data_IF_027892363278
#
_entry.id   IF_027892363278
#
_cell.length_a   1.000
_cell.length_b   1.000
_cell.length_c   1.000
_cell.angle_alpha   90.00
_cell.angle_beta   90.00
_cell.angle_gamma   90.00
#
_symmetry.space_group_name_H-M   'P 1'
#
loop_
_entity.id
_entity.type
_entity.pdbx_description
1 polymer ?
#
# COMPACT_ATOMS: atom_id res chain seq x y z
N UNK A 1 6.33 7.71 -42.86
CA UNK A 1 5.81 8.81 -42.66
C UNK A 1 5.40 9.06 -41.14
N UNK A 2 5.78 10.12 -40.42
CA UNK A 2 5.78 10.23 -39.24
C UNK A 2 4.55 10.00 -38.51
N UNK A 3 4.02 9.17 -37.67
CA UNK A 3 2.84 8.49 -36.79
C UNK A 3 2.35 10.01 -35.74
N UNK A 4 2.34 10.91 -36.53
CA UNK A 4 1.93 12.62 -35.97
C UNK A 4 1.22 12.53 -34.38
N UNK A 5 -0.10 11.19 -34.42
CA UNK A 5 -0.87 11.00 -33.86
C UNK A 5 -0.52 10.24 -32.25
N UNK A 6 1.03 9.69 -32.34
CA UNK A 6 1.43 9.13 -31.39
C UNK A 6 2.48 9.95 -30.69
N UNK A 7 2.82 11.55 -30.75
CA UNK A 7 3.91 12.52 -30.36
C UNK A 7 3.20 13.15 -29.31
N UNK A 8 3.89 12.86 -28.12
CA UNK A 8 3.22 13.57 -26.84
C UNK A 8 4.21 14.41 -26.30
N UNK A 9 3.89 15.56 -25.71
CA UNK A 9 5.21 15.94 -24.76
C UNK A 9 5.09 15.59 -23.25
N UNK A 10 6.17 14.55 -23.32
CA UNK A 10 6.16 14.27 -21.99
C UNK A 10 6.86 14.72 -20.85
N UNK A 11 6.22 15.33 -19.60
CA UNK A 11 6.13 15.74 -18.68
C UNK A 11 7.39 15.30 -18.20
N UNK A 12 7.61 14.32 -17.26
CA UNK A 12 8.69 13.68 -17.03
C UNK A 12 10.15 13.62 -17.46
N UNK A 13 9.84 13.51 -19.16
CA UNK A 13 11.29 13.85 -19.41
C UNK A 13 11.16 14.77 -20.31
N UNK A 14 10.44 16.18 -19.89
CA UNK A 14 11.02 17.28 -20.43
C UNK A 14 10.60 17.81 -21.82
N UNK A 15 9.97 16.79 -22.50
CA UNK A 15 10.65 16.56 -24.21
C UNK A 15 9.14 16.01 -24.84
N UNK A 16 9.16 16.32 -25.95
CA UNK A 16 8.40 15.83 -27.04
C UNK A 16 8.67 13.98 -27.04
N UNK A 17 7.98 13.11 -26.99
CA UNK A 17 8.07 11.34 -27.33
C UNK A 17 7.38 10.90 -28.06
N UNK A 18 7.36 9.59 -28.16
CA UNK A 18 6.60 9.04 -29.06
C UNK A 18 5.87 8.06 -27.79
N UNK A 19 4.85 7.62 -27.56
CA UNK A 19 3.81 7.17 -26.75
C UNK A 19 2.84 6.08 -27.64
N UNK A 20 2.88 5.24 -26.97
CA UNK A 20 2.24 3.55 -27.37
C UNK A 20 1.76 2.74 -25.31
N UNK A 21 0.68 2.45 -26.36
CA UNK A 21 -0.75 1.94 -24.79
C UNK A 21 0.50 0.61 -24.60
N UNK A 22 0.57 -0.15 -25.39
CA UNK A 22 1.84 -1.35 -24.82
C UNK A 22 2.98 -0.99 -25.11
N UNK A 23 3.99 -2.18 -24.56
CA UNK A 23 5.19 -2.64 -24.64
C UNK A 23 5.39 -2.76 -26.30
N UNK A 24 4.45 -3.95 -26.40
CA UNK A 24 5.06 -4.71 -27.89
C UNK A 24 4.64 -3.65 -28.64
N UNK A 25 3.36 -2.75 -28.74
CA UNK A 25 3.42 -1.69 -29.70
C UNK A 25 4.58 -1.04 -29.97
N UNK A 26 5.25 -0.21 -28.66
CA UNK A 26 6.43 0.37 -28.78
C UNK A 26 7.58 -0.48 -29.44
N UNK A 27 7.86 -1.66 -29.11
CA UNK A 27 8.91 -2.48 -29.51
C UNK A 27 8.35 -3.09 -31.16
N UNK A 28 7.45 -3.17 -31.59
CA UNK A 28 7.36 -3.05 -33.22
C UNK A 28 7.67 -1.80 -33.84
N UNK A 29 7.38 -0.75 -33.02
CA UNK A 29 7.55 0.46 -34.09
C UNK A 29 8.93 0.23 -34.24
N UNK A 30 9.86 0.23 -33.13
CA UNK A 30 11.45 0.05 -33.52
C UNK A 30 11.76 -0.91 -34.38
N UNK A 31 11.19 -1.98 -34.55
CA UNK A 31 11.38 -3.25 -35.42
C UNK A 31 11.21 -2.88 -36.68
N UNK A 32 9.64 -1.99 -37.00
CA UNK A 32 9.34 -2.44 -38.56
C UNK A 32 10.15 -0.73 -39.10
N UNK A 33 9.89 0.21 -38.06
CA UNK A 33 10.70 2.05 -38.65
C UNK A 33 11.89 2.33 -38.79
N UNK A 34 12.79 1.23 -38.01
CA UNK A 34 14.13 1.44 -37.96
C UNK A 34 15.01 1.74 -39.27
N UNK A 35 14.98 1.32 -40.52
CA UNK A 35 15.53 1.39 -41.03
C UNK A 35 15.22 3.06 -41.64
N UNK A 36 13.89 3.21 -42.09
CA UNK A 36 13.13 4.43 -42.41
C UNK A 36 13.75 5.70 -41.54
N UNK A 37 14.02 5.57 -39.82
CA UNK A 37 14.20 6.45 -39.14
C UNK A 37 15.69 6.74 -39.34
N UNK A 38 16.63 5.60 -39.90
CA UNK A 38 18.10 5.85 -39.53
C UNK A 38 18.63 6.65 -40.89
N UNK A 39 17.96 6.30 -41.83
CA UNK A 39 17.79 6.73 -43.07
C UNK A 39 17.72 8.69 -43.00
N UNK A 40 16.52 8.49 -42.59
CA UNK A 40 16.25 9.90 -42.01
C UNK A 40 17.38 10.97 -41.02
N UNK A 41 17.43 10.18 -39.97
CA UNK A 41 18.08 10.99 -38.57
C UNK A 41 19.43 10.80 -38.15
N UNK A 42 19.62 9.34 -38.56
CA UNK A 42 21.15 8.32 -38.27
C UNK A 42 21.10 8.19 -36.56
N UNK A 43 20.31 8.57 -35.95
CA UNK A 43 19.49 7.90 -34.37
C UNK A 43 18.64 6.93 -34.62
N UNK A 44 18.40 5.98 -34.47
CA UNK A 44 17.37 5.27 -34.18
C UNK A 44 17.05 4.87 -32.86
N UNK A 45 15.71 4.51 -32.20
CA UNK A 45 15.46 4.05 -30.48
C UNK A 45 15.99 2.83 -30.66
N UNK A 46 16.39 2.20 -29.48
CA UNK A 46 17.03 1.22 -29.38
C UNK A 46 16.15 -0.10 -28.32
N UNK A 47 15.25 0.76 -27.23
CA UNK A 47 14.50 0.19 -26.58
C UNK A 47 13.36 0.82 -26.18
N UNK A 48 12.21 -0.23 -26.05
CA UNK A 48 11.20 1.08 -25.00
C UNK A 48 11.71 0.91 -23.57
N UNK A 49 10.47 1.61 -23.04
CA UNK A 49 10.37 1.71 -21.37
C UNK A 49 9.23 2.49 -21.05
N UNK A 50 8.42 2.09 -19.49
CA UNK A 50 7.33 2.43 -19.21
C UNK A 50 7.93 3.99 -18.39
N UNK A 51 6.36 4.94 -19.02
CA UNK A 51 7.15 6.09 -18.28
C UNK A 51 5.80 6.21 -17.40
N UNK A 52 6.19 6.36 -15.86
CA UNK A 52 5.07 7.02 -14.71
C UNK A 52 4.13 8.17 -14.65
N UNK A 53 5.28 9.16 -15.73
CA UNK A 53 4.29 10.35 -15.92
C UNK A 53 2.97 10.24 -16.72
N UNK A 54 3.37 9.64 -17.99
CA UNK A 54 2.44 9.64 -19.27
C UNK A 54 1.70 8.01 -19.18
N UNK A 55 1.94 7.38 -18.20
CA UNK A 55 1.16 6.26 -17.79
C UNK A 55 1.24 4.93 -18.86
N UNK A 56 2.14 5.48 -19.81
CA UNK A 56 2.49 4.55 -21.28
C UNK A 56 3.62 4.20 -21.49
N UNK A 57 4.00 3.65 -22.70
CA UNK A 57 4.97 3.47 -23.42
C UNK A 57 6.07 4.66 -24.23
N UNK A 58 7.33 4.66 -23.24
CA UNK A 58 8.13 5.74 -24.71
C UNK A 58 8.93 4.86 -25.64
N UNK A 59 9.72 5.22 -26.48
CA UNK A 59 10.92 4.82 -27.13
C UNK A 59 12.28 5.94 -26.93
N UNK A 60 12.93 5.21 -26.78
CA UNK A 60 14.51 5.60 -26.70
C UNK A 60 15.74 5.45 -26.98
N UNK A 61 16.53 5.89 -27.74
CA UNK A 61 18.13 5.40 -28.46
C UNK A 61 18.92 5.85 -27.17
N UNK A 62 19.70 4.63 -26.50
CA UNK A 62 20.88 4.58 -26.11
C UNK A 62 21.99 4.31 -26.58
N UNK A 63 23.09 5.03 -26.51
CA UNK A 63 24.30 5.11 -27.24
C UNK A 63 25.16 3.84 -26.14
N UNK A 64 25.01 3.94 -24.89
CA UNK A 64 26.18 2.76 -24.17
C UNK A 64 25.05 1.78 -23.63
N UNK A 65 25.95 0.27 -23.89
CA UNK A 65 24.86 -0.88 -23.53
C UNK A 65 24.75 -0.71 -21.91
N UNK A 66 26.09 -0.76 -21.14
CA UNK A 66 26.39 -0.43 -20.12
C UNK A 66 24.89 0.41 -19.38
N UNK A 67 24.82 1.84 -20.15
CA UNK A 67 24.02 2.88 -19.25
C UNK A 67 22.10 2.14 -19.89
N UNK A 68 22.04 1.78 -20.52
CA UNK A 68 21.49 0.48 -21.09
C UNK A 68 20.54 0.06 -20.77
N UNK A 69 21.22 -0.88 -19.99
CA UNK A 69 20.98 -2.14 -18.97
C UNK A 69 20.89 -1.64 -17.86
N UNK A 70 21.52 -0.80 -17.20
CA UNK A 70 21.49 -0.17 -15.83
C UNK A 70 19.97 0.42 -15.83
N UNK A 71 19.49 1.71 -17.47
CA UNK A 71 17.86 1.88 -17.52
C UNK A 71 16.83 0.71 -17.18
N UNK A 72 17.44 -0.55 -18.21
CA UNK A 72 16.58 -1.77 -17.92
C UNK A 72 15.88 -2.11 -16.32
N UNK A 73 17.08 -1.87 -15.70
CA UNK A 73 16.77 -2.68 -14.25
C UNK A 73 15.92 -1.81 -13.37
N UNK A 74 16.43 -0.09 -13.86
CA UNK A 74 15.77 0.71 -12.96
C UNK A 74 14.12 1.08 -13.10
N UNK A 75 13.57 0.67 -14.83
CA UNK A 75 13.00 0.49 -15.46
C UNK A 75 11.85 -0.13 -15.38
N UNK A 76 12.49 -1.91 -14.94
CA UNK A 76 11.86 -3.23 -14.37
C UNK A 76 11.26 -2.69 -12.65
N UNK A 77 12.08 -2.13 -12.27
CA UNK A 77 11.98 -2.01 -10.87
C UNK A 77 10.72 -1.38 -10.62
N UNK A 78 10.63 0.06 -10.92
CA UNK A 78 9.57 0.73 -11.19
C UNK A 78 8.71 0.24 -11.82
N UNK A 79 8.22 -0.37 -12.82
CA UNK A 79 6.98 -1.15 -13.36
C UNK A 79 6.40 -2.05 -12.63
N UNK A 80 7.59 -3.09 -11.61
CA UNK A 80 7.04 -4.30 -10.97
C UNK A 80 6.61 -3.38 -9.35
N UNK A 81 7.31 -2.07 -9.45
CA UNK A 81 6.66 -1.02 -7.80
C UNK A 81 5.01 -0.72 -8.66
N UNK A 82 4.44 -0.43 -9.68
CA UNK A 82 3.08 0.25 -10.33
C UNK A 82 2.64 -0.45 -10.42
N UNK A 83 3.06 -2.19 -11.05
CA UNK A 83 2.41 -2.84 -10.67
C UNK A 83 1.40 -3.56 -9.89
N UNK A 84 2.57 -4.06 -8.89
CA UNK A 84 2.05 -4.22 -7.26
C UNK A 84 1.11 -3.42 -6.88
N UNK A 85 1.40 -2.01 -6.98
CA UNK A 85 0.63 -0.78 -6.56
C UNK A 85 -1.05 -0.80 -7.41
N UNK A 86 -1.07 -1.58 -8.51
CA UNK A 86 -2.40 -1.65 -9.41
C UNK A 86 -2.82 -2.53 -8.56
N UNK A 87 -3.23 -1.96 -7.60
CA UNK A 87 -4.62 -3.23 -6.48
C UNK A 87 -5.09 -3.85 -7.38
N UNK A 88 -5.37 -5.58 -6.66
CA UNK A 88 -6.18 -6.60 -7.23
C UNK A 88 -7.31 -5.97 -6.71
N UNK A 89 -8.28 -5.28 -7.90
CA UNK A 89 -9.98 -5.19 -7.69
C UNK A 89 -10.23 -6.55 -6.73
N UNK A 90 -11.07 -6.50 -5.97
CA UNK A 90 -12.43 -7.36 -6.11
C UNK A 90 -13.00 -7.94 -7.38
N UNK A 91 -13.49 -8.88 -7.72
CA UNK A 91 -13.93 -9.05 -8.64
C UNK A 91 -15.29 -8.41 -8.83
N UNK A 92 -15.60 -7.91 -9.98
CA UNK A 92 -16.20 -7.27 -10.74
C UNK A 92 -17.98 -7.89 -10.67
N UNK A 93 -17.69 -8.88 -9.70
CA UNK A 93 -19.61 -9.58 -9.28
C UNK A 93 -20.56 -8.59 -8.81
N UNK A 94 -21.52 -9.08 -8.57
CA UNK A 94 -22.17 -8.95 -7.52
C UNK A 94 -21.53 -9.00 -6.18
N UNK A 95 -21.14 -10.11 -5.87
CA UNK A 95 -20.35 -10.67 -4.67
C UNK A 95 -19.36 -10.08 -4.32
N UNK A 96 -18.63 -9.86 -5.49
CA UNK A 96 -16.98 -9.05 -4.89
C UNK A 96 -17.22 -7.43 -4.87
N UNK A 97 -18.74 -6.70 -5.18
CA UNK A 97 -18.98 -6.05 -4.87
C UNK A 97 -19.41 -5.30 -3.37
N UNK A 98 -20.18 -6.48 -2.83
CA UNK A 98 -20.79 -6.99 -1.71
C UNK A 98 -19.58 -7.07 -0.87
N UNK A 99 -18.39 -7.75 -1.06
CA UNK A 99 -17.34 -7.45 -0.04
C UNK A 99 -16.55 -6.54 -0.18
N UNK A 100 -16.85 -6.09 -1.36
CA UNK A 100 -16.12 -4.49 -0.80
C UNK A 100 -16.76 -3.11 -0.43
N UNK A 101 -17.86 -3.60 -0.63
CA UNK A 101 -18.89 -2.70 0.70
C UNK A 101 -18.68 -3.27 1.86
N UNK A 102 -18.50 -4.35 2.47
CA UNK A 102 -18.88 -4.61 3.75
C UNK A 102 -17.02 -4.80 3.90
N UNK A 103 -15.73 -4.71 3.53
CA UNK A 103 -14.47 -3.82 3.56
C UNK A 103 -14.31 -2.38 3.91
N UNK A 104 -15.15 -1.86 3.33
CA UNK A 104 -15.57 -0.12 3.70
C UNK A 104 -16.14 0.32 4.86
N UNK A 105 -17.25 -0.93 5.38
CA UNK A 105 -17.76 -0.72 6.37
C UNK A 105 -17.44 -0.74 7.59
N UNK A 106 -16.29 -2.27 7.40
CA UNK A 106 -14.93 -2.58 8.36
C UNK A 106 -14.46 -1.72 9.07
N UNK A 107 -13.95 -0.79 7.82
CA UNK A 107 -12.58 -0.07 7.84
C UNK A 107 -13.25 1.01 8.37
N UNK A 108 -14.50 1.58 8.48
CA UNK A 108 -15.09 2.39 9.02
C UNK A 108 -14.93 2.21 10.62
N UNK A 109 -15.74 0.82 11.06
CA UNK A 109 -15.93 0.57 12.42
C UNK A 109 -14.40 0.55 13.22
N UNK A 110 -13.34 0.23 12.36
CA UNK A 110 -11.68 -0.18 12.76
C UNK A 110 -11.65 1.79 13.25
N UNK A 111 -11.63 3.24 12.25
CA UNK A 111 -11.48 4.23 12.11
C UNK A 111 -12.19 4.77 13.72
N UNK A 112 -13.64 4.10 13.89
CA UNK A 112 -14.38 4.36 15.29
C UNK A 112 -13.64 4.09 15.86
N UNK A 113 -13.48 2.62 16.48
CA UNK A 113 -12.84 2.12 17.57
C UNK A 113 -11.05 2.57 17.93
N UNK A 114 -10.38 2.75 17.34
CA UNK A 114 -9.33 4.09 17.13
C UNK A 114 -9.36 5.10 17.86
N UNK A 115 -10.61 6.19 16.88
CA UNK A 115 -11.27 7.09 17.73
C UNK A 115 -11.57 6.82 19.38
N UNK A 116 -12.17 5.70 19.28
CA UNK A 116 -12.65 5.79 20.91
C UNK A 116 -11.66 5.38 21.60
N UNK A 117 -10.29 4.81 21.16
CA UNK A 117 -9.67 4.47 22.31
C UNK A 117 -8.77 6.00 22.33
N UNK A 118 -8.84 6.47 21.24
CA UNK A 118 -7.67 7.37 21.98
C UNK A 118 -8.41 8.91 22.79
N UNK A 119 -9.93 8.56 22.44
CA UNK A 119 -10.60 9.36 23.47
C UNK A 119 -11.05 8.15 24.96
N UNK A 120 -10.37 7.34 25.01
CA UNK A 120 -10.06 6.72 26.66
C UNK A 120 -11.36 5.96 27.20
N UNK A 121 -12.26 6.06 25.96
CA UNK A 121 -13.92 5.41 26.02
C UNK A 121 -13.68 3.83 25.58
N UNK A 122 -13.15 2.68 26.63
CA UNK A 122 -12.91 1.70 26.48
C UNK A 122 -14.13 0.81 26.24
N UNK A 123 -15.31 0.66 26.83
CA UNK A 123 -16.33 0.35 26.82
C UNK A 123 -17.06 0.57 25.60
N UNK A 124 -16.89 1.68 24.79
CA UNK A 124 -17.65 1.92 23.44
C UNK A 124 -16.60 1.06 22.25
N UNK A 125 -15.53 1.58 22.67
CA UNK A 125 -14.23 1.09 21.68
C UNK A 125 -14.36 -0.39 21.88
N UNK A 126 -14.17 -1.39 22.61
CA UNK A 126 -14.63 -2.90 22.72
C UNK A 126 -15.59 -3.36 22.26
N UNK A 127 -16.92 -2.89 22.80
CA UNK A 127 -18.44 -3.15 21.58
C UNK A 127 -17.87 -2.78 20.51
N UNK A 128 -17.39 -1.40 19.82
CA UNK A 128 -17.15 -1.68 18.30
C UNK A 128 -16.06 -2.64 18.06
N UNK A 129 -15.12 -3.31 18.60
CA UNK A 129 -14.22 -4.17 18.43
C UNK A 129 -14.50 -5.67 18.28
N UNK A 130 -15.68 -5.71 19.10
CA UNK A 130 -16.42 -6.94 19.16
C UNK A 130 -17.20 -6.92 17.54
N UNK A 131 -17.96 -5.95 16.92
CA UNK A 131 -18.50 -6.08 15.99
C UNK A 131 -17.39 -5.94 15.05
N UNK A 132 -16.95 -5.45 14.89
CA UNK A 132 -15.79 -5.45 13.94
C UNK A 132 -14.90 -6.69 13.33
N UNK A 133 -14.65 -7.83 14.96
CA UNK A 133 -14.21 -9.54 14.53
C UNK A 133 -15.60 -10.05 13.93
N UNK A 134 -16.79 -10.07 14.44
CA UNK A 134 -18.07 -10.39 13.85
C UNK A 134 -18.17 -10.26 12.62
N UNK A 135 -18.04 -8.87 12.02
CA UNK A 135 -18.49 -8.72 10.58
C UNK A 135 -17.26 -9.35 9.68
N UNK A 136 -15.74 -8.87 10.04
CA UNK A 136 -14.73 -9.45 9.52
C UNK A 136 -14.83 -11.01 9.49
N UNK A 137 -15.70 -11.57 10.35
CA UNK A 137 -15.52 -13.06 10.22
C UNK A 137 -16.74 -13.51 9.00
N UNK A 138 -17.45 -12.52 8.83
CA UNK A 138 -18.57 -12.92 7.62
C UNK A 138 -17.80 -12.92 6.46
N UNK A 139 -17.18 -11.74 6.19
CA UNK A 139 -16.04 -11.63 5.39
C UNK A 139 -14.99 -12.70 4.89
N UNK A 140 -14.65 -12.94 5.34
CA UNK A 140 -13.68 -14.44 5.65
C UNK A 140 -14.17 -15.26 4.98
N UNK A 141 -15.30 -15.83 5.50
CA UNK A 141 -16.59 -17.45 5.04
C UNK A 141 -16.83 -17.17 3.67
N UNK A 142 -17.66 -15.67 3.45
CA UNK A 142 -18.13 -15.60 2.12
C UNK A 142 -16.47 -15.04 1.06
N UNK A 143 -15.72 -14.80 1.67
CA UNK A 143 -14.55 -14.57 0.57
C UNK A 143 -13.81 -16.10 0.24
N UNK A 144 -13.88 -17.31 1.24
CA UNK A 144 -13.62 -18.06 1.30
C UNK A 144 -14.22 -19.41 0.12
N UNK A 145 -15.78 -18.90 0.35
CA UNK A 145 -17.05 -19.32 -0.32
C UNK A 145 -17.08 -19.50 -1.70
N UNK A 146 -16.27 -18.24 -2.39
CA UNK A 146 -16.03 -17.59 -3.66
C UNK A 146 -14.57 -18.17 -4.26
N UNK A 147 -13.82 -18.45 -3.45
CA UNK A 147 -12.16 -18.37 -3.56
C UNK A 147 -11.77 -17.40 -4.00
N UNK A 148 -12.37 -16.44 -3.47
CA UNK A 148 -11.98 -14.65 -3.57
C UNK A 148 -10.42 -14.66 -2.95
N UNK A 149 -9.26 -14.93 -3.48
CA UNK A 149 -8.32 -14.12 -2.96
C UNK A 149 -7.60 -12.85 -2.93
N UNK A 150 -7.38 -11.82 -2.04
CA UNK A 150 -7.44 -10.65 -2.21
C UNK A 150 -6.74 -10.30 -1.10
N UNK A 151 -4.90 -9.19 -1.47
CA UNK A 151 -4.27 -8.58 -0.41
C UNK A 151 -5.39 -7.82 0.61
N UNK A 152 -6.43 -6.73 -0.08
CA UNK A 152 -6.89 -6.09 0.60
C UNK A 152 -7.62 -6.56 1.88
N UNK A 153 -9.00 -8.19 1.57
CA UNK A 153 -8.63 -8.47 2.85
C UNK A 153 -7.78 -9.02 4.05
N UNK A 154 -6.52 -9.41 3.22
CA UNK A 154 -5.31 -9.05 4.04
C UNK A 154 -5.04 -8.38 4.85
N UNK A 155 -4.68 -6.83 4.21
CA UNK A 155 -4.93 -5.62 5.02
C UNK A 155 -5.53 -5.34 5.87
N UNK A 156 -6.69 -5.39 6.39
CA UNK A 156 -7.49 -5.78 7.08
C UNK A 156 -7.48 -6.13 7.90
N UNK A 157 -7.40 -7.41 7.93
CA UNK A 157 -6.97 -8.31 9.26
C UNK A 157 -5.92 -8.15 9.49
N UNK A 158 -4.71 -7.51 9.33
CA UNK A 158 -3.61 -7.16 9.90
C UNK A 158 -3.84 -5.63 10.56
N UNK A 159 -4.68 -5.62 10.34
CA UNK A 159 -5.52 -4.04 11.19
C UNK A 159 -5.76 -4.34 12.17
N UNK A 160 -7.10 -5.24 12.07
CA UNK A 160 -7.74 -5.94 13.17
C UNK A 160 -6.94 -6.73 14.45
N UNK A 161 -5.45 -7.43 13.90
CA UNK A 161 -4.71 -7.89 15.08
C UNK A 161 -3.85 -6.69 15.54
N UNK A 162 -3.88 -5.66 15.03
CA UNK A 162 -3.11 -4.23 15.75
C UNK A 162 -4.25 -3.92 16.81
N UNK A 163 -5.11 -4.16 16.46
CA UNK A 163 -6.31 -3.50 17.20
C UNK A 163 -6.41 -4.76 18.85
N UNK A 164 -6.74 -5.80 18.18
CA UNK A 164 -6.59 -6.76 19.42
C UNK A 164 -5.16 -7.02 20.40
N UNK A 165 -3.86 -6.89 19.74
CA UNK A 165 -3.08 -6.58 20.28
C UNK A 165 -2.81 -5.10 21.13
N UNK A 166 -3.43 -4.21 20.98
CA UNK A 166 -3.61 -2.73 21.58
C UNK A 166 -4.80 -3.42 23.12
N UNK A 167 -5.94 -3.63 22.68
CA UNK A 167 -6.35 -4.48 23.87
C UNK A 167 -6.18 -5.07 24.71
N UNK A 168 -5.31 -6.24 24.35
CA UNK A 168 -4.28 -7.03 24.85
C UNK A 168 -2.95 -6.69 25.95
N UNK A 169 -2.89 -5.28 25.03
CA UNK A 169 -1.50 -4.63 26.08
C UNK A 169 -2.73 -3.38 27.37
N UNK A 170 -4.16 -3.36 26.70
CA UNK A 170 -4.50 -2.72 27.97
C UNK A 170 -5.11 -3.33 29.06
N UNK A 171 -5.61 -4.82 28.60
CA UNK A 171 -6.35 -5.45 29.40
C UNK A 171 -4.76 -6.18 30.43
N UNK A 172 -3.88 -6.51 29.97
CA UNK A 172 -2.84 -7.19 30.49
C UNK A 172 -2.55 -6.29 31.81
N UNK A 173 -2.12 -5.03 31.32
CA UNK A 173 -1.00 -3.89 32.15
C UNK A 173 -1.75 -2.85 33.15
N UNK A 174 -3.60 -3.06 32.99
CA UNK A 174 -4.52 -2.03 33.40
C UNK A 174 -4.02 -0.84 33.38
N UNK A 175 -4.08 -0.21 32.05
CA UNK A 175 -3.07 1.31 31.99
C UNK A 175 -4.16 2.39 31.80
N UNK A 176 -3.72 4.03 32.99
CA UNK A 176 -4.67 4.33 33.10
C UNK A 176 -4.56 5.44 31.63
N UNK A 177 -5.74 6.14 31.82
CA UNK A 177 -6.33 7.09 30.48
C UNK A 177 -5.18 7.39 30.41
N UNK A 178 -4.29 8.04 30.82
CA UNK A 178 -3.23 9.43 30.37
C UNK A 178 -2.28 8.83 30.00
N UNK A 179 -1.37 7.64 30.43
CA UNK A 179 -0.92 6.73 29.88
C UNK A 179 -1.29 6.08 28.43
N UNK A 180 -2.73 5.57 28.22
CA UNK A 180 -3.18 5.06 27.07
C UNK A 180 -2.95 6.25 26.01
N UNK A 181 -3.44 7.55 26.33
CA UNK A 181 -3.29 8.53 25.20
C UNK A 181 -1.46 8.95 24.96
N UNK A 182 -0.79 8.77 25.81
CA UNK A 182 0.83 8.60 25.48
C UNK A 182 1.23 7.33 24.54
N UNK A 183 0.66 6.54 25.18
CA UNK A 183 0.65 5.28 23.83
C UNK A 183 0.36 5.62 22.90
N UNK A 184 -1.03 5.46 22.42
CA UNK A 184 -2.19 6.01 21.34
C UNK A 184 -1.38 7.18 20.26
N UNK A 185 -0.32 7.98 21.17
CA UNK A 185 -0.45 8.79 19.82
C UNK A 185 1.35 8.62 19.38
N UNK A 186 2.10 7.94 19.75
CA UNK A 186 3.17 7.62 19.38
C UNK A 186 3.09 6.45 17.76
N UNK A 187 3.96 6.56 17.02
CA UNK A 187 4.32 5.71 15.66
C UNK A 187 4.66 4.15 16.25
N UNK A 188 4.50 2.94 15.43
CA UNK A 188 4.56 1.76 15.35
C UNK A 188 6.15 1.55 15.82
N UNK A 189 6.91 2.14 15.67
CA UNK A 189 8.24 1.64 16.19
C UNK A 189 8.34 2.04 17.93
N UNK A 190 7.68 2.82 18.73
CA UNK A 190 7.47 3.06 20.22
C UNK A 190 6.92 2.27 20.92
N UNK A 191 6.18 1.78 20.32
CA UNK A 191 5.38 1.05 21.41
C UNK A 191 5.86 0.13 22.19
N UNK A 192 6.57 -1.01 22.04
CA UNK A 192 7.35 -2.09 22.78
C UNK A 192 7.95 -1.25 23.98
N UNK A 193 8.82 -0.08 23.73
CA UNK A 193 10.11 0.76 24.57
C UNK A 193 8.91 1.52 25.79
N UNK A 194 7.99 1.91 25.26
CA UNK A 194 6.88 2.72 25.96
C UNK A 194 6.18 2.30 26.90
N UNK A 195 5.38 0.97 26.99
CA UNK A 195 4.90 -0.26 27.74
C UNK A 195 6.11 -0.69 28.34
N UNK A 196 7.35 -1.14 28.30
CA UNK A 196 8.64 -1.50 28.93
C UNK A 196 8.97 -0.34 29.91
N UNK A 197 8.75 0.72 29.98
CA UNK A 197 8.97 1.64 30.51
C UNK A 197 8.00 2.67 31.57
N UNK A 198 6.98 2.16 31.00
CA UNK A 198 5.85 2.40 32.01
C UNK A 198 5.60 1.42 33.09
N UNK A 199 5.88 0.10 33.02
CA UNK A 199 6.32 -1.08 33.61
C UNK A 199 7.49 -0.87 34.79
N UNK A 200 8.55 -0.63 34.49
CA UNK A 200 9.62 -0.24 35.13
C UNK A 200 9.43 1.06 35.93
N UNK A 201 8.12 1.84 36.16
CA UNK A 201 7.52 2.55 36.47
C UNK A 201 6.87 2.77 37.82
N UNK A 202 6.07 1.94 37.44
CA UNK A 202 4.89 1.51 37.86
C UNK A 202 5.82 0.38 39.03
N UNK A 203 6.30 -0.60 38.81
CA UNK A 203 6.86 -1.29 39.86
C UNK A 203 7.63 -0.46 40.54
N UNK A 204 8.59 0.08 40.20
CA UNK A 204 9.24 0.99 41.02
C UNK A 204 8.51 2.28 42.35
N UNK A 205 7.45 2.30 42.04
CA UNK A 205 6.09 2.58 42.84
C UNK A 205 5.84 1.88 43.73
N UNK A 206 5.34 0.73 43.35
CA UNK A 206 4.89 -0.46 44.14
C UNK A 206 5.78 -0.84 44.94
N UNK A 207 7.15 -0.96 44.12
CA UNK A 207 7.94 -1.67 45.52
C UNK A 207 8.26 -0.37 46.57
N UNK A 208 8.11 0.73 46.16
CA UNK A 208 8.55 2.11 47.12
C UNK A 208 7.55 1.92 48.32
N UNK A 209 6.02 1.68 48.08
CA UNK A 209 5.21 1.92 48.96
C UNK A 209 5.14 0.81 49.83
N UNK A 210 5.74 -0.63 49.01
CA UNK A 210 5.65 -1.95 50.26
C UNK A 210 6.85 -2.09 51.19
N UNK A 211 7.83 -1.17 50.89
CA UNK A 211 9.34 -0.84 51.66
C UNK A 211 8.45 0.42 52.59
N UNK A 212 7.53 1.10 52.87
CA UNK A 212 7.29 1.48 53.81
C UNK A 212 5.75 1.32 54.83
N UNK A 213 5.76 -0.12 55.02
CA UNK A 213 5.39 -0.37 55.85
C UNK A 213 6.00 -1.90 56.55
#
# INVERSE_FOLDING_TARGET
>A
MKPTKNRVYCIGCRHPKMLFETQAKADNFIKFNRDEIASLSGKVPSRSYYCSFCCAWHVTSVDNEGEAVANDIRDKKTWYKIRDLRRDKLPQTSEGQKLSEMLVFVHSLIQKCQRQLSLTNLPEALKLFKEIVLDFSVIEDMASRQGVISSRIDRVNVKIKMLQNTFDIIDEYDIDSDTRKLFLSKSDSSYHELATRYLRNKEKRESKNSSKL
#
